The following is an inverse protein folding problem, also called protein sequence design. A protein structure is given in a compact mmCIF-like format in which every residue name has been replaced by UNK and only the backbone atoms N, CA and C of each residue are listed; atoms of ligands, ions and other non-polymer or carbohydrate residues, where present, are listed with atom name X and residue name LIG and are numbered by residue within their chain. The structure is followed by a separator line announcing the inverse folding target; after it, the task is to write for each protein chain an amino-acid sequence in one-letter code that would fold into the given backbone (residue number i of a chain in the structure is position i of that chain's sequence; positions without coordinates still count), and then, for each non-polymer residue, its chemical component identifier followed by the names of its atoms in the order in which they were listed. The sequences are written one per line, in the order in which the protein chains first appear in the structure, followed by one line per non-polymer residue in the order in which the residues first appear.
data_IF_798642145742
#
_entry.id   IF_798642145742
#
_cell.length_a   1.000
_cell.length_b   1.000
_cell.length_c   1.000
_cell.angle_alpha   90.00
_cell.angle_beta   90.00
_cell.angle_gamma   90.00
#
_symmetry.space_group_name_H-M   'P 1'
#
loop_
_entity.id
_entity.type
_entity.pdbx_description
1 polymer ?
#
# COMPACT_ATOMS: atom_id res chain seq x y z
N UNK A 1 -3.42 4.34 0.62
CA UNK A 1 -3.33 6.22 1.31
C UNK A 1 -2.86 6.39 0.58
N UNK A 2 -3.26 7.95 0.33
CA UNK A 2 -3.42 8.62 -0.31
C UNK A 2 -1.55 8.96 -0.17
N UNK A 3 -1.05 9.41 0.66
CA UNK A 3 0.42 9.44 1.18
C UNK A 3 1.16 8.09 -0.29
N UNK A 4 0.80 6.73 0.61
CA UNK A 4 1.49 5.77 -0.32
C UNK A 4 1.42 6.36 -1.93
N UNK A 5 0.25 6.43 -2.51
CA UNK A 5 0.42 6.77 -3.86
C UNK A 5 1.11 7.88 -4.57
N UNK A 6 1.54 8.75 -3.34
CA UNK A 6 1.83 10.15 -4.06
C UNK A 6 3.63 9.48 -3.87
N UNK A 7 4.21 8.90 -2.92
CA UNK A 7 5.48 8.07 -2.76
C UNK A 7 5.79 7.47 -3.79
N UNK A 8 5.05 6.65 -4.20
CA UNK A 8 5.12 5.59 -5.57
C UNK A 8 5.77 6.02 -6.61
N UNK A 9 4.40 7.32 -6.45
CA UNK A 9 4.66 8.17 -8.04
C UNK A 9 5.64 9.14 -7.81
N UNK A 10 6.99 9.26 -6.91
CA UNK A 10 7.80 10.18 -6.44
C UNK A 10 6.72 11.77 -6.73
N UNK A 11 5.58 11.60 -6.52
CA UNK A 11 5.47 13.41 -6.27
C UNK A 11 5.24 13.77 -4.58
N UNK A 12 6.01 12.95 -3.65
CA UNK A 12 6.54 13.43 -2.41
C UNK A 12 7.85 12.47 -2.36
N UNK A 13 8.62 13.31 -1.26
CA UNK A 13 9.94 12.35 -0.92
C UNK A 13 10.07 12.29 0.51
N UNK A 14 10.00 11.23 1.16
CA UNK A 14 9.59 11.05 2.34
C UNK A 14 10.71 12.03 2.83
N UNK A 15 11.99 11.54 2.91
CA UNK A 15 13.03 11.96 3.68
C UNK A 15 13.00 13.87 4.09
N UNK A 16 12.29 14.58 2.56
CA UNK A 16 11.80 15.83 2.44
C UNK A 16 10.74 15.92 4.16
N UNK A 17 10.02 15.29 3.66
CA UNK A 17 8.69 15.63 4.63
C UNK A 17 9.08 15.07 6.20
N UNK A 18 9.91 14.27 5.63
CA UNK A 18 10.75 13.85 7.34
C UNK A 18 11.22 15.01 8.30
N UNK A 19 12.65 15.32 7.20
CA UNK A 19 12.47 16.86 7.14
C UNK A 19 12.22 18.21 7.68
N UNK A 20 10.81 18.45 7.33
CA UNK A 20 9.91 19.62 7.03
C UNK A 20 8.98 19.23 8.32
N UNK A 21 8.93 18.17 9.03
CA UNK A 21 8.13 17.53 10.73
C UNK A 21 8.89 18.29 11.48
N UNK A 22 10.44 17.84 11.50
CA UNK A 22 11.40 18.22 12.08
C UNK A 22 11.54 20.09 12.35
N UNK A 23 11.62 20.57 11.11
CA UNK A 23 11.81 21.62 10.91
C UNK A 23 10.52 22.79 11.84
N UNK A 24 9.43 21.98 11.61
CA UNK A 24 7.72 22.46 11.66
C UNK A 24 7.22 22.32 13.12
N UNK A 25 8.26 21.21 13.65
CA UNK A 25 7.62 20.32 14.93
C UNK A 25 6.45 20.91 15.55
N UNK A 26 6.20 22.68 15.44
CA UNK A 26 4.58 22.82 16.05
C UNK A 26 3.60 23.48 15.27
N UNK A 27 3.82 23.11 13.84
CA UNK A 27 3.16 22.83 12.91
C UNK A 27 1.49 22.10 13.28
N UNK A 28 0.06 22.90 13.28
CA UNK A 28 -0.43 21.89 13.15
C UNK A 28 -0.87 21.31 12.39
N UNK A 29 -1.04 19.76 12.65
CA UNK A 29 -0.77 18.55 11.11
C UNK A 29 0.22 18.05 11.75
N UNK A 30 0.96 18.59 12.21
CA UNK A 30 2.56 17.61 11.87
C UNK A 30 2.59 16.20 13.08
N UNK A 31 2.03 16.54 14.15
CA UNK A 31 2.29 15.21 14.77
C UNK A 31 1.43 13.86 13.99
N UNK A 32 0.10 14.75 13.42
CA UNK A 32 -0.71 13.87 12.67
C UNK A 32 -0.26 13.15 11.18
N UNK A 33 0.70 13.76 10.64
CA UNK A 33 1.39 13.54 9.58
C UNK A 33 2.24 12.89 9.61
N UNK A 34 3.41 13.43 10.85
CA UNK A 34 4.14 11.92 11.23
C UNK A 34 3.74 10.46 11.50
N UNK A 35 2.75 10.73 12.47
CA UNK A 35 1.97 8.70 13.10
C UNK A 35 1.98 8.77 10.97
N UNK A 36 1.09 9.44 10.17
CA UNK A 36 0.76 8.57 8.79
C UNK A 36 1.86 8.24 7.94
N UNK A 37 3.08 9.05 8.21
CA UNK A 37 4.49 8.83 7.51
C UNK A 37 4.97 7.38 8.54
N UNK A 38 4.89 7.53 9.13
CA UNK A 38 5.50 5.90 10.08
C UNK A 38 4.72 4.68 9.58
N UNK A 39 3.61 4.52 9.16
CA UNK A 39 2.81 3.99 8.68
C UNK A 39 2.73 3.85 6.91
N UNK A 40 3.51 4.75 6.13
CA UNK A 40 3.00 5.37 4.80
C UNK A 40 4.34 3.89 4.25
N UNK A 41 4.12 3.89 3.18
CA UNK A 41 5.05 2.85 2.38
C UNK A 41 4.84 3.01 0.95
N UNK A 42 5.98 3.60 -0.11
CA UNK A 42 5.58 4.00 -1.55
C UNK A 42 5.64 2.34 -2.49
N UNK A 43 6.33 1.44 -1.77
CA UNK A 43 6.06 0.40 -2.67
C UNK A 43 4.89 -0.33 -2.97
N UNK A 44 3.84 0.30 -1.93
CA UNK A 44 2.16 -0.48 -2.58
C UNK A 44 1.72 0.03 -3.84
N UNK A 45 1.33 -0.76 -4.80
CA UNK A 45 1.32 -0.50 -6.40
C UNK A 45 -0.57 -0.56 -6.08
N UNK A 46 -1.20 -0.52 -5.28
CA UNK A 46 -2.82 -0.47 -5.33
C UNK A 46 -3.10 0.50 -3.99
N UNK A 47 -4.58 0.89 -3.94
CA UNK A 47 -4.76 1.34 -2.69
C UNK A 47 -5.40 0.22 -1.48
N UNK A 48 -5.55 -0.71 -2.71
CA UNK A 48 -6.25 -2.27 -1.67
C UNK A 48 -4.87 -2.99 -1.15
N UNK A 49 -4.04 -2.78 -1.61
CA UNK A 49 -2.37 -3.56 -0.86
C UNK A 49 -2.15 -2.28 0.08
N UNK A 50 -2.05 -0.90 0.11
CA UNK A 50 -2.09 -0.61 1.54
C UNK A 50 -2.71 -0.46 2.46
N UNK A 51 -4.58 -0.42 2.01
CA UNK A 51 -5.58 -1.40 2.95
C UNK A 51 -5.41 -2.70 3.67
N UNK A 52 -4.97 -3.21 3.03
CA UNK A 52 -4.48 -4.79 3.43
C UNK A 52 -3.82 -4.60 4.67
N UNK A 53 -2.52 -3.97 3.98
CA UNK A 53 -1.30 -3.55 5.23
C UNK A 53 -1.86 -3.28 5.98
N UNK A 54 -2.07 -1.87 5.91
CA UNK A 54 -2.89 -1.34 7.21
C UNK A 54 -3.88 -1.88 8.21
N UNK A 55 -4.63 -3.02 7.26
CA UNK A 55 -5.55 -3.77 8.39
C UNK A 55 -4.44 -4.79 9.51
N UNK A 56 -3.64 -5.16 8.93
CA UNK A 56 -2.46 -6.01 9.52
C UNK A 56 -1.62 -5.26 10.72
N UNK A 57 -1.20 -4.12 10.61
CA UNK A 57 -0.62 -3.21 11.33
C UNK A 57 -2.15 -3.26 12.26
N UNK A 58 -3.27 -2.26 12.31
CA UNK A 58 -4.58 -2.42 13.10
C UNK A 58 -4.63 -3.58 13.93
N UNK A 59 -4.47 -4.94 13.53
CA UNK A 59 -4.53 -6.17 13.90
C UNK A 59 -3.40 -6.70 14.76
N UNK A 60 -2.37 -5.89 14.96
CA UNK A 60 -1.34 -6.19 15.18
C UNK A 60 -0.51 -7.20 15.56
N UNK A 61 -0.55 -7.46 14.04
CA UNK A 61 0.13 -8.53 13.37
C UNK A 61 2.03 -7.57 13.06
N UNK A 62 2.76 -8.42 13.28
CA UNK A 62 4.16 -8.20 12.43
C UNK A 62 4.43 -7.25 11.27
N UNK A 63 4.88 -6.24 11.05
CA UNK A 63 4.61 -5.92 9.61
C UNK A 63 4.82 -6.31 8.62
N UNK A 64 4.12 -6.98 7.53
CA UNK A 64 4.80 -7.22 6.41
C UNK A 64 5.95 -6.31 5.87
N UNK A 65 6.57 -7.12 4.50
CA UNK A 65 7.18 -6.35 3.77
C UNK A 65 6.37 -6.48 2.20
N UNK A 66 6.26 -5.05 2.01
CA UNK A 66 6.13 -4.94 0.50
C UNK A 66 6.46 -5.19 -0.71
N UNK A 67 5.85 -6.06 -1.79
CA UNK A 67 6.59 -5.98 -3.14
C UNK A 67 7.81 -7.29 -2.45
N UNK A 68 7.67 -8.11 -2.18
CA UNK A 68 8.28 -9.33 -1.79
C UNK A 68 8.87 -10.00 -3.00
N UNK A 69 10.41 -9.87 -3.39
CA UNK A 69 11.16 -10.70 -4.26
C UNK A 69 11.55 -12.27 -3.56
N UNK A 70 10.59 -13.15 -3.88
CA UNK A 70 11.06 -14.93 -3.59
C UNK A 70 11.66 -14.54 -4.80
N UNK A 71 12.98 -15.73 -4.46
CA UNK A 71 14.19 -16.22 -5.42
C UNK A 71 13.86 -17.49 -4.76
N UNK A 72 14.90 -18.67 -5.83
CA UNK A 72 15.38 -20.09 -5.42
C UNK A 72 16.47 -19.95 -5.04
N UNK A 73 17.20 -21.34 -4.80
CA UNK A 73 18.76 -21.48 -4.12
C UNK A 73 19.59 -20.92 -5.48
N UNK A 74 19.07 -21.01 -6.31
CA UNK A 74 19.86 -20.32 -7.71
C UNK A 74 19.80 -19.02 -8.02
N UNK A 75 19.29 -18.27 -6.98
CA UNK A 75 18.90 -16.84 -6.98
C UNK A 75 18.00 -16.51 -7.84
N UNK A 76 17.44 -17.63 -8.78
CA UNK A 76 16.51 -16.83 -9.62
C UNK A 76 15.00 -16.75 -9.10
N UNK A 77 14.18 -15.42 -10.04
CA UNK A 77 13.26 -14.80 -8.99
C UNK A 77 11.86 -15.78 -9.64
N UNK A 78 11.36 -16.39 -8.39
CA UNK A 78 10.20 -17.35 -8.80
C UNK A 78 8.75 -16.40 -8.43
N UNK A 79 9.13 -15.60 -8.22
CA UNK A 79 8.18 -14.95 -8.12
C UNK A 79 8.05 -13.54 -7.32
N UNK A 80 6.80 -12.35 -7.04
CA UNK A 80 6.86 -11.31 -6.62
C UNK A 80 5.67 -11.52 -5.59
N UNK A 81 5.36 -11.16 -4.49
CA UNK A 81 4.37 -11.12 -3.07
C UNK A 81 3.71 -9.50 -2.75
N UNK A 82 2.79 -9.25 -2.71
CA UNK A 82 2.35 -8.20 -2.68
C UNK A 82 2.57 -7.57 -1.33
N UNK A 83 2.92 -8.88 0.15
CA UNK A 83 3.37 -8.57 0.77
C UNK A 83 3.09 -9.97 1.51
N UNK A 84 5.02 -9.39 2.22
CA UNK A 84 5.55 -10.89 3.05
C UNK A 84 6.15 -10.72 4.15
N UNK A 85 5.94 -11.93 5.03
CA UNK A 85 6.86 -12.33 5.99
C UNK A 85 7.96 -13.28 5.68
N UNK A 86 8.80 -12.69 5.18
CA UNK A 86 10.20 -13.42 4.41
C UNK A 86 10.45 -14.70 5.69
N UNK A 87 10.83 -14.66 6.86
CA UNK A 87 11.40 -14.95 7.97
C UNK A 87 10.67 -16.11 8.72
N UNK A 88 8.85 -16.02 8.02
CA UNK A 88 8.23 -16.91 8.39
C UNK A 88 7.64 -18.13 6.75
N UNK A 89 7.90 -17.07 5.75
CA UNK A 89 7.73 -17.75 4.60
C UNK A 89 5.89 -17.35 4.38
N UNK A 90 5.36 -16.25 4.77
CA UNK A 90 3.88 -16.68 4.60
C UNK A 90 4.02 -15.12 3.84
N UNK A 91 2.90 -15.00 2.47
CA UNK A 91 2.42 -14.08 1.81
C UNK A 91 0.68 -13.66 1.94
N UNK A 92 0.56 -12.59 2.09
CA UNK A 92 -0.42 -11.97 1.31
C UNK A 92 -0.92 -11.44 0.47
N UNK A 93 -1.87 -11.32 -0.69
CA UNK A 93 -1.57 -11.03 -1.80
C UNK A 93 -3.16 -10.45 -2.20
N UNK A 94 -3.30 -9.42 -2.27
CA UNK A 94 -4.83 -8.78 -2.62
C UNK A 94 -5.15 -9.61 -4.49
N UNK A 95 -5.92 -9.71 -4.29
CA UNK A 95 -7.08 -10.24 -5.66
C UNK A 95 -7.78 -9.09 -6.04
N UNK A 96 -7.88 -8.68 -7.08
CA UNK A 96 -8.66 -7.71 -7.59
C UNK A 96 -10.09 -8.07 -8.66
N UNK A 97 -10.53 -7.83 -9.04
CA UNK A 97 -11.93 -7.95 -9.67
C UNK A 97 -10.83 -7.75 -11.33
N UNK A 98 -10.32 -7.73 -11.62
CA UNK A 98 -9.61 -7.40 -13.15
C UNK A 98 -9.63 -9.17 -13.86
N UNK A 99 -10.41 -9.04 -14.83
CA UNK A 99 -10.53 -10.08 -15.45
C UNK A 99 -9.11 -10.51 -16.23
N UNK A 100 -8.72 -11.86 -15.10
CA UNK A 100 -7.41 -12.53 -15.76
C UNK A 100 -7.86 -12.79 -17.27
N UNK A 101 -6.79 -12.25 -18.17
CA UNK A 101 -6.92 -13.20 -19.65
C UNK A 101 -6.58 -14.64 -19.21
N UNK A 102 -6.81 -15.20 -19.89
CA UNK A 102 -6.77 -16.69 -19.90
C UNK A 102 -5.29 -16.62 -19.97
N UNK A 103 -4.40 -16.13 -20.57
CA UNK A 103 -2.67 -16.40 -20.66
C UNK A 103 -2.45 -16.12 -19.33
N UNK A 104 -3.11 -15.58 -18.68
CA UNK A 104 -2.52 -14.83 -16.97
C UNK A 104 -2.53 -15.88 -15.66
N UNK A 105 -3.64 -16.98 -16.25
CA UNK A 105 -4.22 -17.84 -15.23
C UNK A 105 -2.96 -19.10 -15.16
N UNK A 106 -2.45 -19.33 -16.37
CA UNK A 106 -1.48 -20.50 -16.22
C UNK A 106 -0.02 -19.91 -15.61
N UNK A 107 0.03 -18.74 -15.82
CA UNK A 107 1.23 -18.38 -15.24
C UNK A 107 1.12 -18.49 -13.65
N UNK A 108 0.08 -17.66 -13.34
CA UNK A 108 -0.26 -17.83 -11.85
C UNK A 108 0.04 -18.73 -11.16
N UNK A 109 -0.72 -19.62 -11.99
CA UNK A 109 -1.11 -21.17 -10.94
C UNK A 109 0.77 -21.67 -11.01
N UNK A 110 1.49 -21.97 -12.23
CA UNK A 110 3.11 -21.90 -12.11
C UNK A 110 3.61 -21.26 -10.77
N UNK A 111 3.36 -19.80 -10.80
CA UNK A 111 4.31 -19.08 -9.98
C UNK A 111 3.80 -19.40 -8.32
N UNK A 112 2.25 -19.46 -8.18
CA UNK A 112 2.38 -19.74 -6.69
C UNK A 112 2.62 -21.13 -6.40
N UNK A 113 2.50 -22.42 -7.37
CA UNK A 113 3.51 -23.90 -7.25
C UNK A 113 4.99 -23.34 -7.11
N UNK A 114 5.53 -22.04 -7.47
CA UNK A 114 6.70 -21.84 -7.57
C UNK A 114 7.03 -21.99 -6.07
N UNK A 115 6.60 -20.38 -5.51
CA UNK A 115 6.38 -20.12 -4.29
C UNK A 115 6.19 -21.21 -3.47
N UNK A 116 4.97 -22.17 -3.39
CA UNK A 116 4.79 -23.43 -2.43
C UNK A 116 6.13 -24.19 -2.42
N UNK A 117 6.68 -24.62 -3.72
CA UNK A 117 7.82 -25.71 -3.40
C UNK A 117 9.15 -25.02 -2.61
N UNK A 118 9.08 -23.53 -2.28
CA UNK A 118 10.43 -23.07 -1.71
C UNK A 118 10.10 -22.91 -0.20
N UNK A 119 8.49 -23.40 0.35
CA UNK A 119 7.89 -23.49 1.37
C UNK A 119 7.37 -22.23 1.84
N UNK A 120 6.81 -21.61 0.43
CA UNK A 120 5.73 -20.16 1.16
C UNK A 120 4.20 -20.60 0.92
N UNK A 121 3.75 -19.95 2.11
CA UNK A 121 2.33 -19.84 2.01
C UNK A 121 1.63 -19.14 1.58
N UNK A 122 1.14 -18.73 0.57
CA UNK A 122 0.40 -17.72 -0.15
C UNK A 122 -1.10 -17.75 0.14
N UNK A 123 -1.45 -16.42 0.97
CA UNK A 123 -2.73 -16.50 1.14
C UNK A 123 -3.51 -15.30 0.04
N UNK A 124 -5.13 -15.49 -0.39
CA UNK A 124 -4.90 -14.13 -1.26
C UNK A 124 -6.42 -13.36 -1.08
N UNK A 125 -6.51 -12.73 -0.82
CA UNK A 125 -7.70 -11.94 -0.01
C UNK A 125 -7.73 -10.79 -1.60
N UNK A 126 -9.88 -11.12 -1.63
CA UNK A 126 -10.65 -9.96 -2.49
C UNK A 126 -10.78 -8.75 -1.59
N UNK A 127 -11.53 -8.15 -2.41
CA UNK A 127 -11.52 -6.97 -1.96
C UNK A 127 -12.93 -7.00 -0.53
N UNK A 128 -13.96 -8.19 -0.72
CA UNK A 128 -14.74 -8.11 0.21
C UNK A 128 -14.23 -8.97 1.85
N UNK A 129 -13.09 -9.59 1.55
CA UNK A 129 -12.50 -9.84 2.51
C UNK A 129 -12.03 -8.87 3.77
N UNK A 130 -11.16 -8.08 2.81
CA UNK A 130 -10.24 -6.52 3.03
C UNK A 130 -11.48 -5.59 3.97
N UNK A 131 -12.51 -5.95 3.21
CA UNK A 131 -13.51 -4.58 3.58
C UNK A 131 -14.52 -4.77 4.75
N UNK A 132 -14.93 -6.28 4.33
CA UNK A 132 -16.01 -6.54 4.97
C UNK A 132 -15.80 -7.94 6.36
N UNK A 133 -14.99 -8.41 6.29
CA UNK A 133 -14.25 -9.16 7.09
C UNK A 133 -12.83 -9.22 7.72
N UNK A 134 -12.44 -8.11 7.67
CA UNK A 134 -11.08 -7.76 8.21
C UNK A 134 -10.55 -8.84 9.21
N UNK A 135 -11.05 -8.88 10.46
CA UNK A 135 -11.01 -9.75 11.40
C UNK A 135 -10.60 -11.44 10.77
N UNK A 136 -11.20 -11.78 10.15
CA UNK A 136 -11.21 -13.15 9.79
C UNK A 136 -9.72 -13.07 9.13
N UNK A 137 -10.33 -12.21 8.09
CA UNK A 137 -8.50 -11.81 7.27
C UNK A 137 -7.47 -11.88 7.95
N UNK A 138 -7.34 -11.09 9.25
CA UNK A 138 -6.06 -11.24 10.00
C UNK A 138 -6.05 -12.68 10.71
N UNK A 139 -6.67 -12.74 11.25
CA UNK A 139 -6.72 -14.08 12.26
C UNK A 139 -6.21 -15.01 11.26
N UNK A 140 -6.59 -15.36 9.50
CA UNK A 140 -6.05 -16.49 8.99
C UNK A 140 -4.83 -16.08 8.75
N UNK A 141 -4.00 -14.88 8.56
CA UNK A 141 -2.72 -14.76 8.64
C UNK A 141 -2.20 -15.11 10.18
N UNK A 142 -2.59 -14.26 11.02
CA UNK A 142 -1.94 -15.16 12.45
C UNK A 142 -1.80 -16.34 12.45
N UNK A 143 -2.77 -17.28 12.15
CA UNK A 143 -2.79 -18.81 12.31
C UNK A 143 -1.66 -19.69 11.43
N UNK A 144 -1.04 -18.79 10.13
CA UNK A 144 0.05 -19.07 9.61
C UNK A 144 1.33 -18.79 10.21
N UNK A 145 1.26 -17.15 10.90
CA UNK A 145 2.77 -16.60 11.62
C UNK A 145 2.74 -17.99 12.35
N UNK A 146 2.03 -18.33 13.69
CA UNK A 146 2.40 -19.04 14.58
C UNK A 146 2.32 -20.24 14.28
N UNK A 147 2.52 -20.73 12.85
CA UNK A 147 3.24 -22.35 12.70
C UNK A 147 4.22 -22.36 12.92
N UNK A 148 5.02 -23.39 13.66
CA UNK A 148 6.68 -23.25 13.33
C UNK A 148 6.89 -23.52 12.20
N UNK A 149 8.52 -22.86 11.85
CA UNK A 149 8.94 -22.79 10.64
C UNK A 149 9.41 -23.73 10.20
N UNK A 150 8.48 -23.92 8.09
CA UNK A 150 8.21 -24.84 7.71
C UNK A 150 10.18 -24.47 7.02
N UNK A 151 10.84 -25.65 7.44
CA UNK A 151 12.38 -25.60 6.69
C UNK A 151 12.35 -25.42 5.36
N UNK A 152 12.91 -24.71 4.80
CA UNK A 152 12.89 -24.02 3.48
C UNK A 152 14.38 -23.54 3.44
N UNK A 153 15.16 -23.47 1.96
CA UNK A 153 16.85 -22.98 2.18
C UNK A 153 16.63 -21.26 2.54
N UNK A 154 17.65 -21.01 3.44
CA UNK A 154 17.98 -20.33 4.19
C UNK A 154 17.40 -18.84 3.31
N UNK A 155 17.00 -17.52 4.04
CA UNK A 155 16.70 -16.98 3.11
C UNK A 155 17.82 -15.60 2.69
N UNK A 156 18.09 -15.00 1.52
CA UNK A 156 19.60 -14.73 1.16
C UNK A 156 20.05 -13.72 2.21
N UNK A 157 21.20 -12.65 2.51
CA UNK A 157 21.43 -11.76 3.00
C UNK A 157 21.10 -10.95 2.51
N UNK A 158 20.71 -11.21 0.81
CA UNK A 158 20.24 -9.29 0.32
C UNK A 158 18.43 -9.61 0.66
N UNK A 159 17.75 -10.46 1.11
CA UNK A 159 16.24 -10.62 1.16
C UNK A 159 16.30 -9.96 2.87
N UNK A 160 17.68 -9.92 3.52
CA UNK A 160 17.08 -9.98 4.85
C UNK A 160 17.19 -8.10 5.13
N UNK A 161 17.65 -7.07 4.48
CA UNK A 161 17.98 -5.63 4.08
C UNK A 161 16.61 -5.17 5.08
N UNK A 162 16.94 -4.09 5.89
CA UNK A 162 16.18 -3.08 6.75
C UNK A 162 16.04 -1.91 5.95
N UNK A 163 14.64 -1.40 5.86
CA UNK A 163 14.08 -0.91 4.81
C UNK A 163 14.87 0.35 4.05
N UNK A 164 15.12 0.07 2.79
CA UNK A 164 15.90 0.77 2.22
C UNK A 164 15.17 2.02 2.02
N UNK A 165 15.76 3.07 2.30
CA UNK A 165 15.77 4.22 1.61
C UNK A 165 14.86 4.60 0.53
N UNK A 166 13.59 5.38 0.53
CA UNK A 166 13.40 5.86 -1.04
C UNK A 166 14.74 6.23 -1.81
N UNK A 167 14.79 5.47 -2.56
CA UNK A 167 16.02 6.08 -3.97
C UNK A 167 15.47 6.73 -4.29
N UNK A 168 17.26 8.41 -4.70
CA UNK A 168 16.04 9.06 -5.31
C UNK A 168 15.56 9.05 -7.01
N UNK A 169 14.00 9.67 -6.76
CA UNK A 169 13.78 9.45 -8.23
C UNK A 169 14.58 10.00 -9.40
N UNK A 170 14.30 8.92 -10.81
CA UNK A 170 15.91 9.24 -11.62
C UNK A 170 15.52 10.52 -12.60
N UNK A 171 16.54 10.74 -12.39
CA UNK A 171 16.60 12.29 -13.10
C UNK A 171 15.96 12.26 -14.40
N UNK A 172 14.81 13.10 -14.52
CA UNK A 172 14.16 13.46 -16.15
C UNK A 172 15.51 13.60 -17.22
N UNK A 173 14.72 12.91 -18.49
CA UNK A 173 15.42 13.61 -19.11
C UNK A 173 15.05 14.90 -19.84
N UNK A 174 15.73 16.10 -20.06
CA UNK A 174 15.36 17.22 -20.40
C UNK A 174 14.40 16.94 -21.71
N UNK A 175 13.37 17.53 -21.52
CA UNK A 175 12.44 17.53 -22.39
C UNK A 175 12.76 18.75 -23.11
N UNK A 176 12.79 18.40 -24.73
CA UNK A 176 13.04 19.33 -25.66
C UNK A 176 12.33 20.37 -26.04
N UNK A 177 12.60 21.64 -25.79
CA UNK A 177 11.93 23.32 -26.22
C UNK A 177 11.38 23.05 -27.80
N UNK A 178 10.10 22.91 -27.80
CA UNK A 178 9.33 23.35 -28.45
C UNK A 178 7.58 22.62 -28.17
N UNK A 179 7.37 23.62 -27.93
CA UNK A 179 5.53 24.27 -28.36
C UNK A 179 5.17 25.49 -27.26
N UNK A 180 4.89 26.59 -28.04
CA UNK A 180 4.76 27.71 -27.66
C UNK A 180 3.37 27.61 -27.92
N UNK A 181 2.38 28.02 -26.74
CA UNK A 181 0.92 28.95 -26.60
C UNK A 181 1.08 30.04 -25.37
N UNK A 182 0.45 31.60 -25.37
CA UNK A 182 0.83 32.74 -25.00
C UNK A 182 -0.10 32.90 -23.97
N UNK A 183 1.06 33.90 -23.07
CA UNK A 183 0.51 34.31 -21.88
C UNK A 183 -0.78 35.30 -21.85
N UNK A 184 -1.81 34.92 -20.80
CA UNK A 184 -2.84 35.52 -20.45
C UNK A 184 -3.15 35.71 -19.08
N UNK A 185 -3.44 36.33 -18.45
CA UNK A 185 -4.62 36.89 -17.34
C UNK A 185 -4.70 36.17 -16.34
N UNK A 186 -4.32 36.70 -15.02
CA UNK A 186 -4.85 36.32 -13.70
C UNK A 186 -6.33 36.55 -13.51
N UNK A 187 -7.34 35.61 -12.90
CA UNK A 187 -8.18 35.28 -12.41
C UNK A 187 -8.28 34.51 -11.43
N UNK A 188 -9.05 35.38 -10.14
CA UNK A 188 -9.16 34.93 -9.01
C UNK A 188 -10.04 34.10 -8.93
N UNK A 189 -9.92 32.71 -8.34
CA UNK A 189 -10.89 31.59 -7.91
C UNK A 189 -11.07 32.47 -6.47
N UNK A 190 -12.72 32.91 -6.02
CA UNK A 190 -12.98 32.94 -4.89
C UNK A 190 -14.20 31.43 -4.96
N UNK A 191 -13.89 31.17 -4.23
CA UNK A 191 -14.69 29.15 -3.71
C UNK A 191 -15.92 29.96 -2.80
N UNK A 192 -17.01 30.32 -3.37
CA UNK A 192 -18.33 30.50 -2.53
C UNK A 192 -18.35 28.99 -2.11
N UNK A 193 -18.65 28.91 -1.25
CA UNK A 193 -19.06 27.90 0.19
C UNK A 193 -20.85 28.19 0.23
N UNK A 194 -21.44 27.38 -0.60
CA UNK A 194 -22.73 27.64 -0.20
C UNK A 194 -23.10 26.96 1.25
N UNK A 195 -23.65 27.05 2.38
CA UNK A 195 -24.12 26.51 3.24
C UNK A 195 -25.45 26.03 3.04
N UNK A 196 -25.80 24.65 3.38
CA UNK A 196 -26.78 23.85 3.57
C UNK A 196 -27.34 24.17 4.48
N UNK A 197 -28.89 24.49 4.03
CA UNK A 197 -29.98 25.14 5.17
C UNK A 197 -30.27 23.42 5.65
N UNK A 198 -30.21 24.10 7.46
CA UNK A 198 -31.20 22.76 8.12
C UNK A 198 -31.83 23.13 7.75
N UNK A 199 -33.37 21.84 7.98
CA UNK A 199 -34.17 21.53 8.10
C UNK A 199 -34.39 21.86 9.33
N UNK A 200 -35.26 22.48 10.02
CA UNK A 200 -35.74 22.48 11.44
C UNK A 200 -37.09 23.40 10.99
N UNK A 201 -38.17 22.59 10.91
CA UNK A 201 -39.13 23.32 11.67
C UNK A 201 -40.84 22.08 11.53
N UNK A 202 -40.54 21.29 12.66
CA UNK A 202 -41.95 20.64 12.88
C UNK A 202 -42.98 21.53 14.03
N UNK A 203 -44.17 21.95 13.55
CA UNK A 203 -45.20 22.25 14.09
C UNK A 203 -46.02 22.07 14.38
N UNK A 204 -46.64 20.70 15.26
CA UNK A 204 -47.66 20.03 15.82
C UNK A 204 -48.82 20.76 16.41
N UNK A 205 -50.02 20.86 15.10
CA UNK A 205 -51.39 20.74 16.37
C UNK A 205 -52.38 21.15 14.80
N UNK A 206 -53.80 21.47 14.95
CA UNK A 206 -54.50 19.64 14.88
C UNK A 206 -55.44 19.86 14.23
N UNK A 207 -56.06 18.66 13.82
CA UNK A 207 -57.55 18.88 12.57
C UNK A 207 -59.10 18.95 13.63
N UNK A 208 -59.77 18.21 12.97
CA UNK A 208 -59.90 17.44 11.33
C UNK A 208 -60.85 18.29 10.49
#
# INVERSE_FOLDING_TARGET
MLIDAMLHRGILDAGAVVELTRRRARWPGVPLLRGTMSLADGRAESPMETRLRLLFHDAGLPSPEPQVEVRDESGRLAGRVDLGWQAARVAAEYEGDHHRERGQFRRDIARVNALRRLGWTVLRFTAADVIHRPRETAEAVRAELAKPRRRGPEPSPADAAPGRTPQAPPTRPQADERLGVPAGSHGRYEARITPMRTSRDRDPRQPP
#
